data_IF_215976271024
#
_entry.id   IF_215976271024
#
_cell.length_a   1.000
_cell.length_b   1.000
_cell.length_c   1.000
_cell.angle_alpha   90.00
_cell.angle_beta   90.00
_cell.angle_gamma   90.00
#
_symmetry.space_group_name_H-M   'P 1'
#
loop_
_entity.id
_entity.type
_entity.pdbx_description
1 polymer ?
#
# COMPACT_ATOMS: atom_id res chain seq x y z
N UNK A 1 -6.65 6.94 -8.07
CA UNK A 1 -7.85 7.71 -6.58
C UNK A 1 -8.81 8.09 -7.16
N UNK A 2 -10.05 8.41 -6.89
CA UNK A 2 -11.52 9.38 -7.13
C UNK A 2 -11.59 9.90 -5.49
N UNK A 3 -11.27 11.43 -5.52
CA UNK A 3 -11.28 11.87 -4.46
C UNK A 3 -13.34 12.59 -4.32
N UNK A 4 -13.43 12.67 -3.48
CA UNK A 4 -15.10 13.42 -2.98
C UNK A 4 -15.07 14.29 -2.48
N UNK A 5 -15.17 15.32 -2.04
CA UNK A 5 -16.11 15.98 -0.85
C UNK A 5 -16.91 15.04 0.41
N UNK A 6 -18.13 14.82 -0.60
CA UNK A 6 -19.31 14.30 0.09
C UNK A 6 -19.34 12.70 -0.48
N UNK A 7 -18.81 11.38 0.17
CA UNK A 7 -19.02 10.25 -0.11
C UNK A 7 -20.18 10.01 -0.86
N UNK A 8 -21.50 10.60 -0.69
CA UNK A 8 -22.46 10.30 -1.34
C UNK A 8 -22.50 11.44 -2.80
N UNK A 9 -21.74 12.52 -2.74
CA UNK A 9 -22.22 13.80 -3.41
C UNK A 9 -21.24 12.64 -5.17
N UNK A 10 -21.07 13.75 -6.07
CA UNK A 10 -20.05 13.51 -6.97
C UNK A 10 -18.33 13.15 -6.76
N UNK A 11 -18.20 11.88 -7.76
CA UNK A 11 -16.94 12.29 -7.17
C UNK A 11 -15.93 12.43 -8.42
N UNK A 12 -14.87 12.92 -8.31
CA UNK A 12 -13.90 13.22 -9.17
C UNK A 12 -13.52 13.00 -10.64
N UNK A 13 -12.48 12.99 -11.48
CA UNK A 13 -12.16 12.52 -12.13
C UNK A 13 -10.78 11.41 -11.65
N UNK A 14 -10.66 10.30 -12.21
CA UNK A 14 -9.47 9.55 -11.89
C UNK A 14 -8.71 9.97 -12.19
N UNK A 15 -7.40 9.85 -10.45
CA UNK A 15 -6.22 10.65 -10.60
C UNK A 15 -5.24 9.94 -10.85
N UNK A 16 -4.71 8.98 -11.84
CA UNK A 16 -3.74 7.83 -11.56
C UNK A 16 -2.57 7.92 -11.15
N UNK A 17 -2.00 6.91 -10.17
CA UNK A 17 -0.96 6.85 -9.26
C UNK A 17 0.30 5.88 -10.28
N UNK A 18 1.04 6.59 -9.80
CA UNK A 18 2.54 5.13 -10.45
C UNK A 18 2.67 4.53 -9.60
N UNK A 19 1.95 3.49 -9.50
CA UNK A 19 2.88 2.27 -8.36
C UNK A 19 2.41 0.80 -9.30
N UNK A 20 2.97 -0.12 -9.12
CA UNK A 20 2.73 -1.38 -9.59
C UNK A 20 1.91 -1.92 -8.09
N UNK A 21 0.98 -3.02 -8.98
CA UNK A 21 0.93 -3.95 -8.04
C UNK A 21 -1.00 -3.86 -7.96
N UNK A 22 -1.70 -4.35 -6.89
CA UNK A 22 -3.11 -4.52 -6.48
C UNK A 22 -3.14 -4.15 -5.19
N UNK A 23 -4.25 -4.25 -4.87
CA UNK A 23 -4.82 -4.34 -3.46
C UNK A 23 -4.08 -2.89 -2.78
N UNK A 24 -4.36 -1.50 -3.30
CA UNK A 24 -4.18 -0.55 -2.36
C UNK A 24 -4.96 0.02 -1.57
N UNK A 25 -4.67 0.02 -0.07
CA UNK A 25 -5.10 0.83 1.14
C UNK A 25 -4.62 1.83 1.06
N UNK A 26 -5.53 2.65 1.72
CA UNK A 26 -4.77 4.27 2.12
C UNK A 26 -5.08 4.23 3.69
N UNK A 27 -3.91 4.52 4.18
CA UNK A 27 -3.09 4.26 5.57
C UNK A 27 -3.08 6.43 5.72
N UNK A 28 -3.60 6.31 7.43
CA UNK A 28 -3.45 8.10 7.99
C UNK A 28 -2.59 7.98 8.67
N UNK A 29 -1.75 9.07 9.39
CA UNK A 29 -0.58 9.32 9.91
C UNK A 29 -0.38 10.74 10.35
N UNK A 30 -0.92 11.25 11.37
CA UNK A 30 -0.39 12.68 11.58
C UNK A 30 -0.28 13.70 10.36
N UNK A 31 -1.53 13.76 9.69
CA UNK A 31 -1.83 14.55 8.93
C UNK A 31 -1.36 14.00 7.08
N UNK A 32 -0.31 12.99 7.41
CA UNK A 32 -0.12 12.25 6.16
C UNK A 32 -0.69 11.05 5.88
N UNK A 33 -0.70 11.16 4.59
CA UNK A 33 -1.18 9.11 3.86
C UNK A 33 -0.46 8.64 3.50
N UNK A 34 -0.90 7.80 3.62
CA UNK A 34 0.38 6.61 2.72
C UNK A 34 -0.62 5.51 1.91
N UNK A 35 -0.07 4.84 0.79
CA UNK A 35 -0.78 4.39 0.10
C UNK A 35 0.61 3.00 0.57
N UNK A 36 -0.57 1.68 0.82
CA UNK A 36 0.29 0.14 1.27
C UNK A 36 -0.33 -0.83 -0.39
N UNK A 37 0.29 -1.25 -0.53
CA UNK A 37 -0.41 -2.45 -1.57
C UNK A 37 1.05 -3.54 -1.45
N UNK A 38 0.06 -4.81 -2.45
CA UNK A 38 1.01 -5.67 -2.96
C UNK A 38 1.67 -5.90 -4.11
N UNK A 39 2.84 -6.07 -4.14
CA UNK A 39 3.69 -6.27 -5.49
C UNK A 39 4.72 -6.97 -5.11
N UNK A 40 5.62 -7.28 -6.62
CA UNK A 40 6.59 -8.37 -6.01
C UNK A 40 7.62 -7.80 -5.24
N UNK A 41 8.85 -8.92 -4.75
CA UNK A 41 9.73 -8.42 -3.90
C UNK A 41 10.57 -7.41 -4.48
N UNK A 42 11.66 -6.32 -3.94
CA UNK A 42 12.38 -6.07 -4.41
C UNK A 42 13.78 -6.74 -4.74
N UNK A 43 13.92 -8.00 -4.93
CA UNK A 43 14.30 -9.13 -4.89
C UNK A 43 14.11 -10.70 -5.72
N UNK A 44 15.14 -11.32 -5.95
CA UNK A 44 14.46 -12.38 -7.29
C UNK A 44 13.20 -12.96 -6.14
N UNK A 45 12.25 -13.89 -7.06
CA UNK A 45 11.29 -14.38 -6.52
C UNK A 45 12.28 -15.80 -6.54
N UNK A 46 12.06 -16.39 -4.52
CA UNK A 46 12.53 -17.65 -4.04
C UNK A 46 11.50 -18.69 -4.93
N UNK A 47 10.60 -18.71 -4.43
CA UNK A 47 9.49 -19.36 -5.04
C UNK A 47 8.28 -18.90 -5.57
N UNK A 48 7.45 -19.65 -6.51
CA UNK A 48 6.47 -19.14 -7.29
C UNK A 48 5.48 -18.41 -6.03
N UNK A 49 4.69 -17.17 -6.53
CA UNK A 49 3.96 -16.69 -5.61
C UNK A 49 4.46 -16.13 -4.45
N UNK A 50 5.47 -15.70 -4.57
CA UNK A 50 6.26 -14.92 -3.01
C UNK A 50 5.92 -13.09 -3.91
N UNK A 51 5.40 -12.73 -2.71
CA UNK A 51 4.96 -11.71 -3.03
C UNK A 51 5.13 -10.66 -1.47
N UNK A 52 5.25 -9.76 -1.59
CA UNK A 52 5.49 -8.19 -0.28
C UNK A 52 4.84 -7.51 -0.38
N UNK A 53 4.43 -6.64 1.23
CA UNK A 53 3.44 -5.36 0.91
C UNK A 53 4.39 -4.43 0.87
N UNK A 54 4.02 -3.43 0.35
CA UNK A 54 4.55 -1.78 0.08
C UNK A 54 3.89 -0.59 0.40
N UNK A 55 4.87 0.18 0.92
CA UNK A 55 4.29 1.67 1.31
C UNK A 55 4.72 2.76 0.74
N UNK A 56 4.28 3.95 0.24
CA UNK A 56 4.83 5.05 0.20
C UNK A 56 3.99 5.97 0.53
N UNK A 57 4.25 7.34 0.83
CA UNK A 57 3.89 9.00 0.91
C UNK A 57 3.18 8.66 -0.39
N UNK A 58 1.54 9.69 -0.07
CA UNK A 58 0.93 9.91 -0.93
C UNK A 58 0.57 11.20 -0.51
N UNK A 59 0.85 12.36 -1.14
CA UNK A 59 -0.02 13.85 -1.01
C UNK A 59 -1.46 13.88 -1.54
N UNK A 60 -1.78 13.22 -0.54
CA UNK A 60 -3.56 13.75 -0.89
C UNK A 60 -3.81 15.18 -0.94
N UNK A 61 -2.94 16.28 -1.25
CA UNK A 61 -3.33 17.70 -1.55
C UNK A 61 -3.07 17.56 -3.05
N UNK A 62 -1.74 17.34 -3.24
CA UNK A 62 -1.54 17.44 -5.04
C UNK A 62 -2.01 16.16 -5.64
N UNK A 63 -2.30 15.56 -5.03
CA UNK A 63 -2.97 13.82 -5.66
C UNK A 63 -1.51 12.67 -6.04
N UNK A 64 -0.88 13.27 -5.85
CA UNK A 64 0.61 12.11 -6.01
C UNK A 64 1.26 11.19 -5.24
N UNK A 65 1.98 10.65 -6.08
CA UNK A 65 3.15 9.74 -4.62
C UNK A 65 4.15 10.78 -4.25
N UNK A 66 4.96 10.24 -3.75
CA UNK A 66 5.85 10.89 -3.06
C UNK A 66 7.09 10.01 -2.37
N UNK A 67 8.60 10.78 -2.72
CA UNK A 67 9.55 9.99 -2.26
C UNK A 67 9.48 8.03 -2.41
N UNK A 68 10.66 7.59 -1.98
CA UNK A 68 10.50 6.25 -2.27
C UNK A 68 9.84 5.05 -2.02
N UNK A 69 9.42 4.03 -2.74
CA UNK A 69 8.80 3.16 -2.03
C UNK A 69 9.33 2.12 -1.12
N UNK A 70 8.78 1.68 0.27
CA UNK A 70 9.60 0.58 1.09
C UNK A 70 8.63 -0.54 0.90
N UNK A 71 9.53 -1.56 0.97
CA UNK A 71 9.15 -2.94 1.39
C UNK A 71 9.17 -3.13 2.69
N UNK A 72 7.76 -3.50 3.25
CA UNK A 72 7.33 -3.61 4.83
C UNK A 72 7.17 -4.96 5.06
N UNK A 73 7.03 -5.70 4.22
CA UNK A 73 6.88 -7.46 4.77
C UNK A 73 6.99 -7.91 3.57
N UNK A 74 8.25 -9.30 3.73
CA UNK A 74 8.35 -9.97 2.51
C UNK A 74 8.10 -11.52 2.59
N UNK A 75 6.92 -11.99 1.97
CA UNK A 75 6.51 -13.07 1.66
C UNK A 75 5.93 -13.67 3.64
N UNK A 76 4.94 -12.68 3.88
CA UNK A 76 3.99 -12.98 5.24
C UNK A 76 4.94 -13.04 6.49
N UNK A 77 4.56 -14.11 7.73
CA UNK A 77 5.08 -13.83 8.88
C UNK A 77 6.47 -14.93 8.58
N UNK A 78 6.10 -16.17 8.33
CA UNK A 78 6.91 -17.33 8.25
C UNK A 78 7.19 -17.34 6.86
N UNK A 79 8.49 -16.72 6.11
CA UNK A 79 9.25 -16.78 4.99
C UNK A 79 8.95 -18.53 4.91
N UNK A 80 9.69 -19.37 6.13
CA UNK A 80 10.46 -20.28 5.58
C UNK A 80 8.55 -21.39 5.22
N UNK A 81 7.82 -21.18 5.65
CA UNK A 81 6.52 -21.94 5.03
C UNK A 81 6.03 -21.74 3.87
N UNK A 82 6.71 -20.43 3.46
CA UNK A 82 6.75 -20.28 2.22
C UNK A 82 5.30 -19.98 1.39
N UNK A 83 4.55 -18.44 1.96
CA UNK A 83 3.46 -18.26 1.72
C UNK A 83 3.42 -17.54 0.38
N UNK A 84 1.74 -17.78 -0.27
CA UNK A 84 1.85 -17.56 -1.15
C UNK A 84 1.05 -16.26 -1.51
N UNK A 85 1.23 -15.42 -2.57
CA UNK A 85 0.19 -14.42 -2.86
C UNK A 85 -0.69 -13.77 -1.79
N UNK A 86 0.37 -13.17 -0.50
CA UNK A 86 0.20 -12.08 0.82
C UNK A 86 -0.80 -11.30 -0.27
N UNK A 87 -2.03 -10.48 0.66
CA UNK A 87 -2.56 -9.71 -0.30
C UNK A 87 -3.78 -8.73 0.41
N UNK A 88 -4.53 -8.06 0.22
CA UNK A 88 -5.16 -7.03 0.86
C UNK A 88 -4.43 -6.52 2.28
N UNK A 89 -3.66 -5.49 2.15
CA UNK A 89 -2.86 -4.66 2.92
C UNK A 89 -3.52 -3.89 3.31
N UNK A 90 -3.75 -3.94 5.24
CA UNK A 90 -4.11 -2.79 5.79
C UNK A 90 -3.45 -2.47 6.82
N UNK A 91 -2.90 -1.01 7.02
CA UNK A 91 -2.46 -0.70 8.20
C UNK A 91 -3.38 -0.13 9.27
N UNK A 92 -3.22 -0.18 10.64
CA UNK A 92 -3.64 0.36 11.50
C UNK A 92 -3.09 1.10 12.89
N UNK A 93 -3.23 1.74 13.12
CA UNK A 93 -2.91 2.27 14.30
C UNK A 93 -3.04 2.00 15.31
N UNK A 94 -2.67 1.45 16.32
CA UNK A 94 -2.74 0.44 17.65
C UNK A 94 -1.81 0.88 18.89
N UNK A 95 -2.81 1.98 19.54
CA UNK A 95 -1.46 2.77 20.59
C UNK A 95 -0.25 2.97 20.28
N UNK A 96 0.82 3.01 20.44
CA UNK A 96 2.21 3.68 19.82
C UNK A 96 2.71 2.61 18.82
N UNK A 97 2.23 1.61 18.31
CA UNK A 97 2.42 1.08 17.32
C UNK A 97 1.33 1.10 15.78
N UNK A 98 2.39 1.06 14.77
CA UNK A 98 1.81 0.26 13.44
C UNK A 98 1.35 -0.65 13.40
N UNK A 99 0.21 -1.40 13.30
CA UNK A 99 -0.04 -2.94 12.86
C UNK A 99 0.01 -3.12 11.40
#
# INVERSE_FOLDING_TARGET
MIPAKDPAGPWSEAIWLPFEGIDPSLYWEGGKAYIVNNRAPNQPSRYDGLRAIWVQEYDWRAGRMVGPSTQIVNGGVDLATKPVWIEGPHLLRHDEYTI
#
